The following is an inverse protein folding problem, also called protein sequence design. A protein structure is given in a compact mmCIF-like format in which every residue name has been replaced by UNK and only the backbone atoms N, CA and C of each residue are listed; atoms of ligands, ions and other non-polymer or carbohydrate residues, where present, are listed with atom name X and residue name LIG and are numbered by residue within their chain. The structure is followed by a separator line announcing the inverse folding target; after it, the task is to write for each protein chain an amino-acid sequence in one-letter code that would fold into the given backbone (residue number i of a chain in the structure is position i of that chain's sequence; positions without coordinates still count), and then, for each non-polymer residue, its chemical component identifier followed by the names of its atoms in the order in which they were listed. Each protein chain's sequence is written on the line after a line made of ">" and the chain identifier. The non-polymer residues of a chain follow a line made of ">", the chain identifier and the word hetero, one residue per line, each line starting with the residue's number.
data_IF_520315660531
#
_entry.id   IF_520315660531
#
_cell.length_a   1.000
_cell.length_b   1.000
_cell.length_c   1.000
_cell.angle_alpha   90.00
_cell.angle_beta   90.00
_cell.angle_gamma   90.00
#
_symmetry.space_group_name_H-M   'P 1'
#
loop_
_entity.id
_entity.type
_entity.pdbx_description
1 polymer ?
#
# COMPACT_ATOMS: atom_id res chain seq x y z
N UNK A 1 -5.04 6.05 -4.17
CA UNK A 1 -4.97 5.59 -5.25
C UNK A 1 -3.84 4.23 -5.15
N UNK A 2 -3.62 3.22 -5.09
CA UNK A 2 -1.92 2.25 -5.03
C UNK A 2 -1.99 2.28 -6.28
N UNK A 3 -0.46 1.95 -6.46
CA UNK A 3 0.31 1.88 -7.83
C UNK A 3 1.00 0.38 -7.46
N UNK A 4 0.92 -0.33 -8.09
CA UNK A 4 1.87 -1.20 -7.91
C UNK A 4 2.80 -1.57 -9.58
N UNK A 5 3.68 -0.94 -9.75
CA UNK A 5 4.80 -1.12 -11.31
C UNK A 5 5.93 -1.84 -11.07
N UNK A 6 6.63 -2.52 -12.25
CA UNK A 6 8.42 -3.03 -11.82
C UNK A 6 8.38 -2.12 -12.80
N UNK A 7 10.02 -2.11 -12.60
CA UNK A 7 11.03 -1.43 -13.51
C UNK A 7 11.49 -1.75 -14.47
N UNK A 8 12.05 -1.64 -15.54
CA UNK A 8 13.03 -2.77 -16.04
C UNK A 8 14.39 -3.20 -15.61
N UNK A 9 14.96 -2.49 -14.64
CA UNK A 9 16.27 -2.56 -13.78
C UNK A 9 15.66 -3.45 -12.47
N UNK A 10 14.61 -4.81 -12.64
CA UNK A 10 14.10 -5.13 -11.84
C UNK A 10 13.49 -4.85 -10.38
N UNK A 11 13.61 -3.71 -10.33
CA UNK A 11 12.67 -3.35 -9.06
C UNK A 11 11.20 -3.31 -8.71
N UNK A 12 11.13 -3.54 -8.01
CA UNK A 12 9.05 -3.36 -7.26
C UNK A 12 9.23 -1.79 -6.73
N UNK A 13 8.03 -1.49 -7.77
CA UNK A 13 7.88 -0.05 -7.07
C UNK A 13 6.09 -0.30 -6.60
N UNK A 14 5.80 -0.14 -5.22
CA UNK A 14 4.55 0.37 -4.70
C UNK A 14 4.13 1.62 -4.39
N UNK A 15 3.36 2.47 -4.94
CA UNK A 15 3.32 3.90 -4.88
C UNK A 15 1.77 3.57 -3.90
N UNK A 16 2.28 4.36 -3.19
CA UNK A 16 0.74 4.87 -2.13
C UNK A 16 0.45 6.58 -1.72
N UNK A 17 -0.38 7.13 -2.37
CA UNK A 17 -0.36 7.95 -2.91
C UNK A 17 -2.07 8.81 -1.74
N UNK A 18 -1.70 9.12 -0.96
CA UNK A 18 -2.87 9.77 0.17
C UNK A 18 -3.14 9.22 1.24
N UNK A 19 -3.66 9.72 2.10
CA UNK A 19 -4.04 9.39 3.77
C UNK A 19 -4.85 8.15 4.06
N UNK A 20 -5.38 7.89 3.07
CA UNK A 20 -6.10 6.62 2.75
C UNK A 20 -5.03 5.25 3.11
N UNK A 21 -4.36 5.31 2.45
CA UNK A 21 -3.38 4.66 2.35
C UNK A 21 -2.41 4.59 3.63
N UNK A 22 -2.12 4.89 4.39
CA UNK A 22 -1.30 4.97 5.52
C UNK A 22 -1.81 3.72 6.41
N UNK A 23 -2.78 3.13 6.16
CA UNK A 23 -2.99 1.65 6.40
C UNK A 23 -2.05 0.45 6.08
N UNK A 24 -1.98 1.14 4.93
CA UNK A 24 -1.13 -0.18 3.66
C UNK A 24 0.29 0.42 4.31
N UNK A 25 0.96 1.71 3.91
CA UNK A 25 2.37 1.81 4.78
C UNK A 25 2.44 1.71 5.99
N UNK A 26 1.50 1.66 7.36
CA UNK A 26 1.98 1.04 8.97
C UNK A 26 2.18 -0.66 8.83
N UNK A 27 1.52 -1.24 7.48
CA UNK A 27 1.51 -2.75 7.81
C UNK A 27 2.66 -3.13 6.76
N UNK A 28 3.06 -2.48 5.98
CA UNK A 28 4.11 -3.12 4.50
C UNK A 28 5.49 -2.00 5.34
N UNK A 29 5.59 -1.33 5.84
CA UNK A 29 6.55 -0.65 6.53
C UNK A 29 7.50 -1.92 7.26
N UNK A 30 6.26 -2.44 7.90
CA UNK A 30 7.13 -3.26 9.10
C UNK A 30 8.43 -4.67 8.47
N UNK A 31 8.44 -4.64 7.16
CA UNK A 31 9.03 -5.30 6.34
C UNK A 31 10.13 -5.50 6.06
N UNK A 32 11.37 -6.64 6.28
CA UNK A 32 12.47 -5.43 5.96
C UNK A 32 13.49 -5.71 4.89
N UNK A 33 12.77 -6.15 3.68
CA UNK A 33 13.05 -6.59 2.46
C UNK A 33 12.94 -5.47 1.56
N UNK A 34 12.59 -3.91 2.16
CA UNK A 34 12.61 -2.88 1.17
C UNK A 34 14.05 -2.09 1.33
N UNK A 35 14.15 -2.21 0.15
CA UNK A 35 15.44 -1.64 0.17
C UNK A 35 15.73 -0.17 -0.07
N UNK A 36 14.46 1.02 -0.68
CA UNK A 36 14.56 2.01 -0.44
C UNK A 36 13.12 2.58 -0.10
N UNK A 37 13.35 3.66 0.77
CA UNK A 37 11.67 4.60 0.13
C UNK A 37 11.94 6.07 -0.02
N UNK A 38 10.94 6.19 -0.95
CA UNK A 38 10.78 7.42 -1.44
C UNK A 38 9.53 7.88 -1.36
N UNK A 39 9.59 9.16 -0.49
CA UNK A 39 8.67 10.46 -0.15
C UNK A 39 8.58 11.52 -1.36
N UNK A 40 7.07 11.44 -1.88
CA UNK A 40 7.17 12.98 -2.19
C UNK A 40 6.19 13.70 -1.51
N UNK A 41 6.66 15.34 -1.10
CA UNK A 41 5.99 15.90 -0.06
C UNK A 41 5.58 17.26 -1.56
N UNK A 42 4.55 17.76 -0.42
CA UNK A 42 4.00 19.10 -1.57
C UNK A 42 5.31 19.87 -1.78
N UNK A 43 5.50 20.98 -2.72
CA UNK A 43 6.57 21.70 -2.69
C UNK A 43 6.16 23.07 -2.10
N UNK A 44 4.84 22.98 -2.16
CA UNK A 44 4.41 24.21 -1.33
C UNK A 44 4.07 23.94 0.49
N UNK A 45 3.64 22.98 0.69
CA UNK A 45 3.51 22.22 1.75
C UNK A 45 4.35 21.34 2.13
N UNK A 46 5.40 21.47 2.81
CA UNK A 46 6.33 20.13 3.61
C UNK A 46 5.85 19.38 4.64
N UNK A 47 4.46 19.71 5.15
CA UNK A 47 3.87 19.03 6.14
C UNK A 47 2.55 17.76 5.03
N UNK A 48 2.40 17.97 4.13
CA UNK A 48 1.60 17.48 3.46
C UNK A 48 2.51 16.21 2.61
N UNK A 49 2.54 14.67 2.87
CA UNK A 49 3.06 13.72 1.87
C UNK A 49 1.94 13.49 0.91
N UNK A 50 2.68 13.88 -0.34
CA UNK A 50 1.80 13.40 -2.13
C UNK A 50 1.58 11.73 -1.95
N UNK A 51 3.02 11.52 -2.05
CA UNK A 51 3.11 10.30 -2.45
C UNK A 51 4.52 9.51 -1.87
N UNK A 52 4.06 7.95 -1.25
CA UNK A 52 4.95 7.25 -0.84
C UNK A 52 5.66 6.24 -1.61
N UNK A 53 6.35 5.73 -2.13
CA UNK A 53 7.29 4.93 -3.23
C UNK A 53 8.44 3.90 -2.60
N UNK A 54 7.48 2.64 -2.14
CA UNK A 54 8.37 1.34 -1.76
C UNK A 54 8.91 0.47 -2.46
N UNK A 55 10.26 0.46 -2.49
CA UNK A 55 10.89 -0.20 -3.34
C UNK A 55 11.85 -1.20 -3.29
N UNK A 56 11.27 -2.56 -3.79
CA UNK A 56 12.17 -4.04 -3.21
C UNK A 56 12.41 -4.62 -4.62
N UNK A 57 13.35 -6.00 -4.40
CA UNK A 57 13.54 -6.49 -5.74
C UNK A 57 12.77 -7.14 -6.19
N UNK A 58 12.25 -7.28 -7.27
CA UNK A 58 11.37 -8.20 -8.05
C UNK A 58 10.87 -9.60 -7.62
N UNK A 59 12.46 -10.35 -7.18
CA UNK A 59 12.02 -11.47 -6.55
C UNK A 59 11.01 -11.72 -5.25
N UNK A 60 10.43 -10.95 -4.95
CA UNK A 60 9.87 -10.42 -3.62
C UNK A 60 8.38 -10.03 -4.47
N UNK A 61 8.31 -9.73 -5.57
CA UNK A 61 7.17 -9.45 -5.98
C UNK A 61 5.90 -10.33 -5.44
N UNK A 62 6.37 -11.71 -5.27
CA UNK A 62 5.23 -12.03 -5.18
C UNK A 62 4.18 -12.17 -3.58
N UNK A 63 5.75 -12.05 -2.89
CA UNK A 63 5.48 -11.87 -1.39
C UNK A 63 4.69 -10.39 -1.38
N UNK A 64 5.20 -9.56 -1.81
CA UNK A 64 4.28 -7.98 -1.57
C UNK A 64 2.92 -8.51 -2.09
N UNK A 65 2.72 -8.97 -3.05
CA UNK A 65 1.41 -9.28 -3.85
C UNK A 65 0.40 -10.32 -2.90
N UNK A 66 1.50 -10.93 -2.23
CA UNK A 66 0.56 -11.59 -0.92
C UNK A 66 0.04 -10.83 0.06
N UNK A 67 1.17 -10.38 0.37
CA UNK A 67 0.91 -9.49 1.45
C UNK A 67 -0.33 -8.29 1.58
N UNK A 68 -0.31 -7.87 0.20
CA UNK A 68 -1.23 -6.66 -0.21
C UNK A 68 -2.92 -7.80 -0.28
N UNK A 69 -3.09 -8.35 -1.12
CA UNK A 69 -3.76 -9.65 -0.93
C UNK A 69 -4.51 -9.92 0.32
N UNK A 70 -3.33 -10.68 1.24
CA UNK A 70 -4.24 -11.26 2.35
C UNK A 70 -4.49 -10.05 3.64
N UNK A 71 -3.69 -8.67 3.37
CA UNK A 71 -3.88 -7.82 4.66
C UNK A 71 -5.00 -6.89 4.04
N UNK A 72 -5.10 -6.51 3.04
CA UNK A 72 -6.06 -5.26 2.29
C UNK A 72 -6.60 -5.88 1.28
N UNK A 73 -7.15 -6.84 0.95
CA UNK A 73 -7.89 -7.67 -0.66
C UNK A 73 -7.60 -7.12 -1.57
N UNK A 74 -6.20 -6.45 -1.86
CA UNK A 74 -5.68 -5.98 -3.50
C UNK A 74 -5.34 -6.78 -4.05
N UNK A 75 -5.99 -7.48 -5.56
CA UNK A 75 -5.05 -7.65 -6.45
C UNK A 75 -4.80 -6.77 -7.20
N UNK A 76 -3.30 -6.85 -7.51
CA UNK A 76 -2.88 -6.30 -8.67
C UNK A 76 -3.03 -7.62 -9.89
N UNK A 77 -2.83 -7.04 -11.13
CA UNK A 77 -2.78 -7.79 -12.28
C UNK A 77 -1.31 -7.99 -12.36
N UNK A 78 -0.58 -9.57 -13.15
CA UNK A 78 0.62 -9.75 -13.31
C UNK A 78 1.70 -8.92 -13.51
N UNK A 79 1.10 -8.02 -14.78
CA UNK A 79 1.74 -6.90 -15.80
C UNK A 79 1.85 -5.28 -14.62
N UNK A 80 1.76 -5.55 -13.64
CA UNK A 80 1.69 -4.32 -12.51
C UNK A 80 0.42 -3.90 -13.20
N UNK A 81 -0.15 -2.38 -12.26
CA UNK A 81 -1.32 -1.92 -12.67
C UNK A 81 -1.65 -1.04 -11.45
N UNK A 82 -2.57 0.21 -11.55
CA UNK A 82 -3.10 0.75 -10.61
C UNK A 82 -4.50 0.00 -9.36
N UNK A 83 -4.39 -0.32 -8.44
CA UNK A 83 -5.87 -0.75 -7.76
C UNK A 83 -6.37 0.51 -6.75
N UNK A 84 -7.22 0.89 -7.27
CA UNK A 84 -8.11 1.38 -6.20
C UNK A 84 -8.38 0.65 -4.94
N UNK A 85 -7.84 1.15 -3.77
CA UNK A 85 -8.51 0.73 -2.36
C UNK A 85 -10.21 1.21 -2.12
N UNK A 86 -10.60 0.02 -2.50
CA UNK A 86 -12.40 0.24 -3.04
C UNK A 86 -11.88 -0.18 -0.99
N UNK A 87 -12.07 1.33 -0.20
CA UNK A 87 -12.53 1.05 1.42
C UNK A 87 -13.42 -0.27 1.26
N UNK A 88 -12.77 -1.26 2.39
CA UNK A 88 -13.62 -2.11 3.32
C UNK A 88 -14.25 -1.20 3.98
N UNK A 89 -15.73 -0.95 3.95
CA UNK A 89 -16.42 0.10 5.36
C UNK A 89 -15.74 -0.65 6.63
N UNK A 90 -15.47 0.43 7.45
CA UNK A 90 -14.93 -0.11 8.44
C UNK A 90 -15.74 -0.77 9.69
N UNK A 91 -15.23 -2.29 9.92
CA UNK A 91 -16.24 -3.26 10.48
C UNK A 91 -17.45 -2.63 11.04
N UNK A 92 -18.78 -2.57 10.48
CA UNK A 92 -19.69 -2.42 11.17
C UNK A 92 -19.80 -2.57 12.96
N UNK A 93 -19.66 -1.75 13.42
CA UNK A 93 -19.42 -1.81 14.76
C UNK A 93 -20.91 -2.75 15.57
N UNK A 94 -20.79 -4.12 15.73
CA UNK A 94 -21.81 -5.02 15.69
C UNK A 94 -22.25 -4.35 16.87
N UNK A 95 -23.63 -3.36 17.10
CA UNK A 95 -24.51 -3.44 17.80
C UNK A 95 -24.56 -4.82 18.66
N UNK A 96 -23.87 -5.04 20.16
CA UNK A 96 -24.06 -6.25 20.57
C UNK A 96 -25.19 -5.10 21.85
N UNK A 97 -26.28 -5.44 22.09
CA UNK A 97 -27.52 -5.41 22.60
C UNK A 97 -26.84 -6.49 23.76
N UNK A 98 -26.43 -6.40 24.68
CA UNK A 98 -27.38 -7.21 25.69
C UNK A 98 -27.89 -6.39 26.94
N UNK A 99 -28.68 -7.02 27.12
CA UNK A 99 -30.13 -6.75 28.24
C UNK A 99 -29.41 -6.85 29.75
N UNK A 100 -29.69 -6.14 30.47
CA UNK A 100 -29.34 -6.34 32.10
C UNK A 100 -30.22 -5.66 32.46
#
# INVERSE_FOLDING_TARGET
>A
MSTLSMNTAGELLLTLRGENEDRILTTVRRWPHWQRVVVERDPEDSRRCLSVTLVTDVAFEAVVREILRRSFNLIFPDAGGSVDLALPEPPARGRKRWYR
#
